data_IF_442144105425
#
_entry.id   IF_442144105425
#
_cell.length_a   1.000
_cell.length_b   1.000
_cell.length_c   1.000
_cell.angle_alpha   90.00
_cell.angle_beta   90.00
_cell.angle_gamma   90.00
#
_symmetry.space_group_name_H-M   'P 1'
#
loop_
_entity.id
_entity.type
_entity.pdbx_description
1 polymer ?
#
# COMPACT_ATOMS: atom_id res chain seq x y z
N UNK A 1 -9.30 54.88 31.65
CA UNK A 1 -8.79 53.97 33.53
C UNK A 1 -7.30 53.31 33.03
N UNK A 2 -6.46 53.51 34.11
CA UNK A 2 -5.10 53.15 34.30
C UNK A 2 -5.55 51.80 34.49
N UNK A 3 -4.93 51.07 33.95
CA UNK A 3 -4.98 49.39 34.38
C UNK A 3 -4.48 48.85 36.10
N UNK A 4 -5.28 48.60 36.72
CA UNK A 4 -5.21 48.94 37.75
C UNK A 4 -3.98 47.35 38.03
N UNK A 5 -3.55 46.74 37.32
CA UNK A 5 -2.41 45.63 37.41
C UNK A 5 -1.18 46.08 36.74
N UNK A 6 -0.73 46.93 36.56
CA UNK A 6 0.54 47.57 35.45
C UNK A 6 1.50 47.32 36.53
N UNK A 7 2.83 46.29 36.42
CA UNK A 7 3.85 46.31 37.16
C UNK A 7 5.03 45.91 36.54
N UNK A 8 6.23 46.37 37.23
CA UNK A 8 7.46 46.06 36.51
C UNK A 8 8.15 44.58 37.40
N UNK A 9 8.10 43.81 36.08
CA UNK A 9 8.36 42.48 36.48
C UNK A 9 9.67 42.56 36.84
N UNK A 10 10.25 41.95 38.00
CA UNK A 10 11.24 41.58 38.51
C UNK A 10 11.18 40.23 39.76
N UNK A 11 11.75 39.57 39.31
CA UNK A 11 12.02 38.54 40.30
C UNK A 11 10.78 38.50 41.54
N UNK A 12 11.25 39.80 42.57
CA UNK A 12 10.06 39.60 44.31
C UNK A 12 9.03 40.23 43.31
N UNK A 13 8.75 40.95 42.43
CA UNK A 13 7.23 41.28 42.32
C UNK A 13 6.50 40.02 41.73
N UNK A 14 7.08 39.15 40.72
CA UNK A 14 6.16 38.15 40.28
C UNK A 14 6.47 36.98 41.90
N UNK A 15 7.29 36.55 42.24
CA UNK A 15 7.12 36.18 43.59
C UNK A 15 6.02 36.46 44.69
N UNK A 16 5.83 37.43 44.67
CA UNK A 16 5.53 37.94 45.83
C UNK A 16 3.50 38.34 45.10
N UNK A 17 3.13 37.75 43.84
CA UNK A 17 2.06 38.19 43.44
C UNK A 17 0.81 37.33 43.95
N UNK A 18 -0.58 37.73 44.14
CA UNK A 18 -1.35 36.99 45.15
C UNK A 18 -1.79 35.59 44.61
N UNK A 19 -1.57 34.70 44.80
CA UNK A 19 -2.95 33.32 44.15
C UNK A 19 -3.88 33.81 44.59
N UNK A 20 -4.83 33.97 43.46
CA UNK A 20 -6.40 34.20 43.08
C UNK A 20 -7.34 32.98 43.51
N UNK A 21 -8.43 33.04 44.07
CA UNK A 21 -9.33 32.16 44.80
C UNK A 21 -10.90 32.26 43.59
N UNK A 22 -11.07 30.95 43.42
CA UNK A 22 -12.45 30.65 42.60
C UNK A 22 -12.15 30.54 41.15
N UNK A 23 -11.30 30.14 41.12
CA UNK A 23 -11.14 29.71 39.72
C UNK A 23 -10.68 31.22 38.56
N UNK A 24 -10.65 32.30 39.31
CA UNK A 24 -10.16 33.40 38.54
C UNK A 24 -8.96 33.62 38.18
N UNK A 25 -8.42 34.02 36.79
CA UNK A 25 -7.09 34.05 36.12
C UNK A 25 -6.39 35.40 36.30
N UNK A 26 -6.25 36.04 36.83
CA UNK A 26 -5.79 37.57 37.06
C UNK A 26 -4.70 37.63 35.95
N UNK A 27 -4.43 38.85 35.03
CA UNK A 27 -3.61 39.45 34.05
C UNK A 27 -3.08 40.71 35.01
N UNK A 28 -1.69 40.44 34.90
CA UNK A 28 -0.36 41.56 35.40
C UNK A 28 0.30 41.93 34.27
N UNK A 29 0.41 43.07 33.93
CA UNK A 29 0.91 43.79 32.74
C UNK A 29 1.96 44.05 32.78
N UNK A 30 3.44 44.10 32.26
CA UNK A 30 4.77 44.51 31.98
C UNK A 30 4.82 46.19 32.23
N UNK A 31 4.91 46.44 33.04
CA UNK A 31 5.57 48.11 32.68
C UNK A 31 6.70 48.41 31.56
N UNK A 32 7.11 48.03 31.65
CA UNK A 32 9.09 47.51 30.43
C UNK A 32 8.96 47.71 29.22
N UNK A 33 7.42 46.37 29.48
CA UNK A 33 7.06 45.55 27.56
C UNK A 33 5.51 45.85 27.39
N UNK A 34 5.38 46.72 26.98
CA UNK A 34 3.59 46.89 26.46
C UNK A 34 3.36 45.50 25.72
N UNK A 35 2.32 45.14 26.25
CA UNK A 35 1.84 43.81 25.39
C UNK A 35 2.00 42.30 26.09
N UNK A 36 2.96 42.42 27.28
CA UNK A 36 3.33 41.07 27.71
C UNK A 36 2.58 41.17 29.11
N UNK A 37 1.98 40.49 29.33
CA UNK A 37 1.37 40.16 30.57
C UNK A 37 1.79 38.81 31.20
N UNK A 38 1.63 38.40 32.72
CA UNK A 38 1.89 37.19 33.51
C UNK A 38 0.13 36.90 33.82
N UNK A 39 -0.28 35.75 33.37
CA UNK A 39 -1.33 35.04 33.72
C UNK A 39 -0.86 34.49 35.32
N UNK A 40 -1.75 34.09 36.24
CA UNK A 40 -1.62 33.65 37.26
C UNK A 40 -3.13 33.17 38.11
N UNK A 41 -2.81 31.85 38.19
CA UNK A 41 -3.94 30.74 38.19
C UNK A 41 -3.79 30.43 39.71
N UNK A 42 -4.94 29.69 40.01
CA UNK A 42 -5.37 29.46 41.12
C UNK A 42 -4.89 28.21 41.72
N UNK A 43 -4.07 27.56 40.97
CA UNK A 43 -2.74 26.54 41.11
C UNK A 43 -1.20 27.23 40.95
N UNK A 44 -1.35 28.41 41.35
CA UNK A 44 -0.34 29.01 41.48
C UNK A 44 0.81 29.20 40.31
N UNK A 45 0.43 28.45 39.59
CA UNK A 45 1.05 28.50 38.11
C UNK A 45 1.05 29.97 37.51
N UNK A 46 2.17 30.67 37.44
CA UNK A 46 2.49 31.54 36.39
C UNK A 46 3.14 31.42 35.10
N UNK A 47 2.56 32.35 34.35
CA UNK A 47 2.86 31.99 32.51
C UNK A 47 2.85 33.63 31.94
N UNK A 48 3.64 33.92 31.43
CA UNK A 48 4.18 34.69 30.19
C UNK A 48 2.83 34.78 29.32
N UNK A 49 2.95 35.71 29.01
CA UNK A 49 1.85 35.78 27.57
C UNK A 49 1.53 36.96 27.08
N UNK A 50 1.31 37.06 26.07
CA UNK A 50 0.70 38.22 24.99
C UNK A 50 -0.53 38.72 24.90
N UNK A 51 -0.99 39.38 25.03
CA UNK A 51 -2.71 40.06 24.28
C UNK A 51 -2.20 40.86 23.25
N UNK A 52 -2.82 40.59 21.89
CA UNK A 52 -3.07 41.84 21.10
C UNK A 52 -4.34 40.89 20.35
N UNK A 53 -5.30 41.96 19.61
CA UNK A 53 -5.93 41.66 18.79
C UNK A 53 -5.75 41.06 17.25
N UNK A 54 -6.21 40.07 16.86
CA UNK A 54 -5.93 39.82 15.22
C UNK A 54 -7.04 39.96 14.82
N UNK A 55 -7.27 40.48 13.67
CA UNK A 55 -8.54 40.23 13.12
C UNK A 55 -9.66 40.71 13.58
N UNK A 56 -9.69 42.30 14.73
CA UNK A 56 -10.65 42.34 15.77
C UNK A 56 -10.58 41.70 16.91
N UNK A 57 -10.38 40.20 17.05
CA UNK A 57 -10.89 38.93 18.02
C UNK A 57 -9.51 39.06 18.82
N UNK A 58 -9.44 39.46 20.09
CA UNK A 58 -8.56 39.25 21.13
C UNK A 58 -8.19 38.00 20.99
N UNK A 59 -6.61 37.76 20.69
CA UNK A 59 -5.54 36.53 21.09
C UNK A 59 -4.77 36.58 22.03
N UNK A 60 -4.58 35.65 23.03
CA UNK A 60 -3.95 35.30 23.92
C UNK A 60 -2.75 34.28 23.52
N UNK A 61 -1.43 34.57 23.27
CA UNK A 61 0.02 33.49 23.01
C UNK A 61 0.52 33.57 24.78
N UNK A 62 0.36 32.22 24.74
CA UNK A 62 1.45 31.58 26.03
C UNK A 62 3.11 31.83 25.27
N UNK A 63 3.94 32.78 25.87
CA UNK A 63 5.16 32.29 25.40
C UNK A 63 6.03 31.28 26.29
N UNK A 64 5.79 31.08 28.29
CA UNK A 64 6.17 30.08 28.76
C UNK A 64 6.04 30.64 30.53
N UNK A 65 6.19 29.57 31.15
CA UNK A 65 6.02 29.34 32.66
C UNK A 65 7.02 29.94 33.05
N UNK A 66 6.84 30.64 34.02
CA UNK A 66 7.60 31.16 35.84
C UNK A 66 7.87 29.96 36.52
N UNK A 67 9.00 29.66 36.77
CA UNK A 67 10.59 30.90 36.34
C UNK A 67 11.18 29.86 35.43
N UNK A 68 10.40 28.60 34.74
CA UNK A 68 11.42 28.27 33.74
C UNK A 68 11.75 29.44 32.46
N UNK A 69 11.00 29.75 32.41
CA UNK A 69 11.37 31.34 31.21
C UNK A 69 11.82 32.53 31.99
N UNK A 70 13.05 33.00 32.06
CA UNK A 70 13.04 34.20 32.48
C UNK A 70 12.63 35.52 32.07
N UNK A 71 12.86 36.46 33.16
CA UNK A 71 11.63 37.66 32.44
C UNK A 71 12.54 37.96 31.32
N UNK A 72 13.79 38.82 31.22
CA UNK A 72 14.70 39.33 30.31
C UNK A 72 14.24 38.18 28.46
N UNK A 73 14.17 36.93 29.06
CA UNK A 73 13.60 36.03 27.48
C UNK A 73 12.26 36.37 27.67
N UNK A 74 11.70 36.56 28.37
CA UNK A 74 9.70 36.89 28.48
C UNK A 74 9.81 37.85 27.47
N UNK A 75 10.12 39.20 28.49
CA UNK A 75 10.37 40.25 27.34
C UNK A 75 11.17 40.46 25.85
N UNK A 76 11.57 39.67 25.49
CA UNK A 76 12.87 39.59 24.04
C UNK A 76 11.83 38.67 23.30
N UNK A 77 11.08 37.37 23.85
CA UNK A 77 9.79 36.76 23.34
C UNK A 77 8.60 37.85 22.66
N UNK A 78 8.34 38.29 23.79
CA UNK A 78 7.20 39.48 23.38
C UNK A 78 7.37 40.41 22.48
N UNK A 79 8.69 41.06 22.27
CA UNK A 79 8.41 41.82 21.46
C UNK A 79 8.80 41.38 19.91
N UNK A 80 9.94 40.04 20.43
CA UNK A 80 9.40 39.08 18.81
C UNK A 80 7.75 38.79 17.84
N UNK A 81 7.17 38.12 19.23
CA UNK A 81 5.80 37.75 19.08
C UNK A 81 4.78 39.22 18.68
N UNK A 82 5.33 40.03 19.04
CA UNK A 82 4.01 41.51 18.77
C UNK A 82 4.79 41.84 17.43
N UNK A 83 6.09 41.94 17.03
CA UNK A 83 6.32 42.21 16.34
C UNK A 83 5.77 41.07 14.58
N UNK A 84 6.00 40.30 14.70
CA UNK A 84 5.31 39.12 13.82
C UNK A 84 3.27 39.79 13.93
N UNK A 85 3.03 40.02 14.85
CA UNK A 85 1.74 39.91 15.15
C UNK A 85 1.19 41.51 14.32
N UNK A 86 1.89 42.26 14.05
CA UNK A 86 1.68 43.76 13.74
C UNK A 86 2.03 43.04 11.97
N UNK A 87 2.77 42.40 11.83
CA UNK A 87 2.98 41.84 10.09
C UNK A 87 1.43 41.09 10.00
N UNK A 88 0.82 40.84 10.79
CA UNK A 88 -0.03 40.41 10.51
C UNK A 88 0.05 38.59 10.22
N UNK A 89 0.96 38.33 11.11
CA UNK A 89 1.55 36.84 11.08
C UNK A 89 0.75 36.23 12.51
N UNK A 90 0.09 35.09 12.51
CA UNK A 90 -0.58 34.67 14.20
C UNK A 90 0.82 33.49 13.73
N UNK A 91 1.17 33.87 15.77
CA UNK A 91 2.50 32.82 16.07
C UNK A 91 1.40 31.15 15.85
N UNK A 92 0.19 31.41 16.75
CA UNK A 92 -0.13 29.79 16.37
C UNK A 92 -0.23 28.77 15.04
N UNK A 93 -0.51 29.81 13.74
CA UNK A 93 -0.01 28.75 12.70
C UNK A 93 1.17 28.66 12.32
N UNK A 94 1.71 30.22 12.67
CA UNK A 94 3.15 29.68 12.39
C UNK A 94 3.67 28.64 13.27
N UNK A 95 3.71 28.43 14.32
CA UNK A 95 3.99 26.92 15.15
C UNK A 95 3.47 25.70 14.07
N UNK A 96 2.34 25.58 13.85
CA UNK A 96 1.67 24.71 13.37
C UNK A 96 2.36 24.38 11.55
N UNK A 97 2.54 25.57 10.80
CA UNK A 97 3.23 25.46 9.86
C UNK A 97 4.94 25.03 9.96
N UNK A 98 5.49 25.08 10.93
CA UNK A 98 6.80 25.09 11.48
C UNK A 98 6.84 23.53 11.82
N UNK A 99 5.16 22.89 12.69
CA UNK A 99 5.59 22.13 12.90
C UNK A 99 5.33 20.85 11.78
N UNK A 100 4.51 21.14 10.33
CA UNK A 100 4.50 20.51 9.80
C UNK A 100 5.91 20.73 8.67
N UNK A 101 6.14 21.21 8.63
CA UNK A 101 7.69 21.49 7.83
C UNK A 101 8.83 20.06 8.57
N UNK A 102 8.61 19.94 9.57
CA UNK A 102 9.44 18.96 10.70
C UNK A 102 8.49 17.66 10.14
N UNK A 103 7.88 17.70 9.45
CA UNK A 103 6.88 16.33 8.95
C UNK A 103 7.97 14.98 8.47
N UNK A 104 8.09 14.18 9.22
CA UNK A 104 9.48 13.41 8.79
C UNK A 104 8.32 12.06 7.67
N UNK A 105 9.34 11.36 7.11
CA UNK A 105 9.33 10.39 5.75
C UNK A 105 8.42 9.06 6.48
N UNK A 106 8.82 8.86 8.06
CA UNK A 106 7.98 7.88 8.85
C UNK A 106 6.21 8.39 9.00
N UNK A 107 6.20 9.78 9.29
CA UNK A 107 5.01 10.09 9.72
C UNK A 107 4.24 10.26 8.28
N UNK A 108 4.73 10.27 7.50
CA UNK A 108 3.91 10.61 5.77
C UNK A 108 3.29 9.14 5.50
N UNK A 109 4.31 8.13 5.67
CA UNK A 109 4.41 6.77 5.22
C UNK A 109 3.11 6.22 5.93
N UNK A 110 2.91 6.48 7.78
CA UNK A 110 2.02 6.25 8.32
C UNK A 110 0.71 6.97 8.22
N UNK A 111 0.91 8.18 7.68
CA UNK A 111 -0.73 8.41 7.04
C UNK A 111 -0.95 8.17 5.49
N UNK A 112 -0.05 8.27 4.84
CA UNK A 112 -0.39 7.26 3.51
C UNK A 112 -1.10 6.19 4.04
N UNK A 113 -0.72 5.13 4.70
CA UNK A 113 -1.07 4.16 4.61
C UNK A 113 -2.43 4.04 5.50
N UNK A 114 -2.79 5.02 5.82
CA UNK A 114 -4.07 4.89 6.97
C UNK A 114 -4.80 5.97 5.65
N UNK A 115 -4.89 6.86 5.17
CA UNK A 115 -5.74 7.69 4.35
C UNK A 115 -6.10 6.43 3.19
N UNK A 116 -5.26 5.39 2.90
CA UNK A 116 -5.76 4.51 2.12
C UNK A 116 -7.00 3.43 2.56
N UNK A 117 -6.57 3.37 3.68
CA UNK A 117 -7.60 2.42 4.65
C UNK A 117 -7.83 0.90 4.01
N UNK A 118 -8.99 0.75 3.87
CA UNK A 118 -9.64 -0.88 3.49
C UNK A 118 -9.54 -1.03 1.91
N UNK A 119 -9.26 -0.10 0.96
CA UNK A 119 -9.59 0.29 -0.06
C UNK A 119 -7.52 -0.42 -0.63
N UNK A 120 -6.81 -0.71 0.69
CA UNK A 120 -5.75 -0.67 0.19
C UNK A 120 -5.82 -2.69 0.60
N UNK A 121 -5.65 -3.72 -0.63
CA UNK A 121 -5.29 -4.94 0.00
C UNK A 121 -3.89 -5.37 0.89
N UNK A 122 -4.37 -6.51 1.68
CA UNK A 122 -3.57 -6.70 2.68
C UNK A 122 -2.01 -6.95 2.07
N UNK A 123 -1.48 -7.80 0.81
CA UNK A 123 -0.69 -8.19 0.42
C UNK A 123 -0.03 -7.05 -0.01
N UNK A 124 -0.53 -5.99 -0.33
CA UNK A 124 0.03 -4.74 -1.01
C UNK A 124 0.50 -3.52 -0.24
N UNK A 125 -0.74 -3.47 1.04
CA UNK A 125 -0.01 -3.12 2.63
C UNK A 125 1.13 -3.58 2.78
N UNK A 126 1.61 -5.31 3.03
CA UNK A 126 2.53 -6.03 3.60
C UNK A 126 3.89 -5.44 2.40
N UNK A 127 3.61 -5.16 1.54
CA UNK A 127 4.65 -5.00 0.28
C UNK A 127 4.68 -3.41 0.38
N UNK A 128 3.91 -2.53 0.67
CA UNK A 128 4.55 -0.82 1.19
C UNK A 128 5.67 -1.33 2.65
N UNK A 129 5.17 -1.57 3.69
CA UNK A 129 5.54 -2.05 4.88
C UNK A 129 6.93 -2.31 4.62
N UNK A 130 7.03 -3.69 4.13
CA UNK A 130 8.08 -4.39 3.67
C UNK A 130 9.12 -3.98 2.86
N UNK A 131 9.16 -2.83 1.56
CA UNK A 131 9.93 -1.84 1.19
C UNK A 131 10.26 -0.81 2.14
N UNK A 132 9.40 -0.19 2.33
CA UNK A 132 9.82 0.83 3.91
C UNK A 132 11.08 0.52 4.68
N UNK A 133 10.41 -0.80 5.78
CA UNK A 133 11.58 -1.47 6.79
C UNK A 133 12.75 -1.87 6.09
N UNK A 134 13.12 -2.46 4.71
CA UNK A 134 14.19 -2.73 4.30
C UNK A 134 14.84 -1.82 3.51
N UNK A 135 14.43 -0.92 2.87
CA UNK A 135 15.06 0.48 2.23
C UNK A 135 15.33 1.35 2.49
N UNK A 136 13.77 2.23 3.62
CA UNK A 136 13.87 3.43 3.53
C UNK A 136 13.85 3.63 5.42
N UNK A 137 13.75 2.52 6.02
CA UNK A 137 13.85 3.05 7.75
C UNK A 137 14.82 4.15 8.17
N UNK A 138 16.22 4.43 7.37
CA UNK A 138 17.30 5.01 7.91
C UNK A 138 16.75 6.63 7.70
N UNK A 139 15.49 6.27 6.72
CA UNK A 139 15.20 7.64 6.78
C UNK A 139 13.50 8.14 7.46
N UNK A 140 13.22 7.36 8.22
CA UNK A 140 12.11 7.53 9.17
C UNK A 140 11.78 9.10 9.35
N UNK A 141 13.33 9.13 10.55
CA UNK A 141 12.70 10.31 11.03
C UNK A 141 13.56 11.37 10.26
N UNK A 142 13.74 11.24 9.12
CA UNK A 142 14.18 12.87 8.51
C UNK A 142 13.31 13.17 7.85
N UNK A 143 12.97 14.80 8.22
CA UNK A 143 12.01 15.76 7.71
C UNK A 143 11.95 15.36 5.61
N UNK A 144 10.83 15.59 5.50
CA UNK A 144 9.94 14.69 4.12
C UNK A 144 11.06 16.03 3.24
N UNK A 145 11.09 17.39 3.65
CA UNK A 145 11.81 18.69 2.80
C UNK A 145 12.65 18.52 2.61
N UNK A 146 13.91 17.56 3.68
CA UNK A 146 15.24 17.58 3.79
C UNK A 146 15.54 16.11 2.66
N UNK A 147 14.96 15.35 2.37
CA UNK A 147 15.09 14.34 1.20
C UNK A 147 15.32 15.27 -0.14
N UNK A 148 16.33 14.89 -0.29
CA UNK A 148 17.28 15.34 -1.99
C UNK A 148 17.05 14.41 -2.96
N UNK A 149 17.08 15.07 -4.37
CA UNK A 149 17.09 14.61 -5.20
C UNK A 149 18.74 13.79 -5.12
N UNK A 150 19.50 14.25 -4.58
CA UNK A 150 20.67 13.54 -4.58
C UNK A 150 20.85 12.44 -4.05
N UNK A 151 20.54 12.15 -2.69
CA UNK A 151 20.07 10.96 -1.75
C UNK A 151 18.94 10.26 -2.62
N UNK A 152 18.05 10.91 -2.88
CA UNK A 152 16.97 10.12 -3.99
C UNK A 152 17.89 8.66 -4.91
N UNK A 153 18.88 9.52 -5.96
CA UNK A 153 19.55 8.88 -7.07
C UNK A 153 20.43 7.69 -5.86
N UNK A 154 21.26 8.13 -5.20
CA UNK A 154 22.13 7.61 -4.12
C UNK A 154 21.80 6.38 -3.78
N UNK A 155 20.04 6.35 -2.94
CA UNK A 155 19.44 5.09 -2.81
C UNK A 155 19.13 4.14 -3.91
N UNK A 156 18.67 4.86 -4.96
CA UNK A 156 18.00 4.06 -6.10
C UNK A 156 19.54 3.43 -6.60
N UNK A 157 20.49 3.59 -7.22
CA UNK A 157 21.71 3.45 -7.44
C UNK A 157 22.16 2.03 -6.25
N UNK A 158 22.51 2.27 -5.22
CA UNK A 158 22.46 1.32 -4.60
C UNK A 158 21.43 -0.18 -4.04
N UNK A 159 20.37 0.24 -4.57
CA UNK A 159 19.39 -0.82 -4.50
C UNK A 159 19.43 -1.63 -5.87
N UNK A 160 19.65 -0.82 -7.37
CA UNK A 160 20.18 -1.12 -8.42
C UNK A 160 20.73 -2.30 -8.40
N UNK A 161 21.97 -1.73 -7.52
CA UNK A 161 23.10 -2.88 -7.68
C UNK A 161 22.74 -4.56 -7.31
N UNK A 162 21.93 -4.53 -6.25
CA UNK A 162 21.02 -5.77 -5.66
C UNK A 162 20.25 -6.00 -6.20
N UNK A 163 19.21 -5.39 -6.71
CA UNK A 163 17.92 -5.96 -7.45
C UNK A 163 17.37 -4.43 -8.52
N UNK A 164 17.47 -4.35 -9.44
CA UNK A 164 16.96 -3.37 -10.76
C UNK A 164 15.21 -2.98 -10.48
N UNK A 165 14.57 -4.07 -10.53
CA UNK A 165 13.41 -4.26 -10.62
C UNK A 165 12.68 -3.53 -8.67
N UNK A 166 13.48 -3.96 -8.38
CA UNK A 166 13.18 -3.45 -6.61
C UNK A 166 13.28 -2.41 -6.15
N UNK A 167 14.74 -1.76 -6.89
CA UNK A 167 15.27 0.16 -6.70
C UNK A 167 13.83 0.29 -7.41
N UNK A 168 13.31 0.14 -8.45
CA UNK A 168 12.16 0.92 -9.24
C UNK A 168 10.88 0.76 -8.28
N UNK A 169 10.55 0.18 -7.75
CA UNK A 169 9.55 -0.64 -6.95
C UNK A 169 9.54 0.68 -6.23
N UNK A 170 10.90 0.57 -5.20
CA UNK A 170 11.00 0.96 -3.88
C UNK A 170 11.10 3.16 -4.36
N UNK A 171 11.03 3.10 -5.12
CA UNK A 171 11.04 4.47 -5.79
C UNK A 171 9.72 5.07 -6.19
N UNK A 172 8.91 3.80 -6.12
CA UNK A 172 7.43 4.21 -6.83
C UNK A 172 7.00 4.32 -5.74
N UNK A 173 7.45 3.33 -4.80
CA UNK A 173 6.67 4.25 -3.21
C UNK A 173 6.87 4.96 -3.27
N UNK A 174 8.02 5.47 -2.94
CA UNK A 174 8.13 6.73 -2.65
C UNK A 174 8.03 7.96 -3.02
N UNK A 175 7.78 7.57 -4.24
CA UNK A 175 6.91 8.89 -5.58
C UNK A 175 5.74 8.62 -4.82
N UNK A 176 5.21 7.50 -4.46
CA UNK A 176 3.47 7.78 -4.10
C UNK A 176 3.32 8.89 -2.46
N UNK A 177 4.27 8.41 -1.69
CA UNK A 177 4.50 9.27 -0.34
C UNK A 177 4.71 10.89 -0.53
N UNK A 178 5.48 10.83 -1.80
CA UNK A 178 5.79 12.33 -1.79
C UNK A 178 4.58 13.17 -2.54
N UNK A 179 3.84 11.99 -3.34
CA UNK A 179 2.51 12.77 -4.04
C UNK A 179 1.51 13.05 -3.18
N UNK A 180 1.54 12.02 -1.92
CA UNK A 180 0.40 12.21 -0.94
C UNK A 180 1.02 13.41 -0.15
N UNK A 181 2.00 13.49 0.13
CA UNK A 181 2.59 14.74 1.13
C UNK A 181 2.17 15.94 0.56
N UNK A 182 2.45 16.07 -0.97
CA UNK A 182 2.14 17.64 -1.52
C UNK A 182 0.33 17.67 -1.17
N UNK A 183 -0.05 16.60 -1.42
CA UNK A 183 -1.85 16.96 -1.52
C UNK A 183 -2.85 17.09 -0.11
N UNK A 184 -1.46 16.51 0.78
CA UNK A 184 -2.32 16.55 2.10
C UNK A 184 -1.32 17.68 3.74
N UNK A 185 -0.66 17.77 3.20
CA UNK A 185 0.40 18.98 4.23
C UNK A 185 0.42 20.00 3.33
N UNK A 186 -0.67 21.10 3.40
CA UNK A 186 -0.94 22.34 3.69
C UNK A 186 -0.78 23.40 4.72
N UNK A 187 -0.04 24.62 4.05
CA UNK A 187 0.12 25.53 5.35
C UNK A 187 -1.49 26.51 5.20
N UNK A 188 -1.58 27.63 5.89
CA UNK A 188 -2.48 28.34 6.45
C UNK A 188 -2.65 28.79 5.06
N UNK A 189 -2.52 29.22 4.01
CA UNK A 189 -2.72 29.71 2.51
C UNK A 189 -3.13 29.02 1.68
N UNK A 190 -3.82 27.62 2.42
CA UNK A 190 -3.58 26.45 0.89
C UNK A 190 -2.78 25.79 0.03
N UNK A 191 -1.23 26.20 0.62
CA UNK A 191 -0.35 25.93 -0.26
C UNK A 191 0.54 24.77 0.34
N UNK A 192 0.84 23.79 -0.70
CA UNK A 192 1.43 22.45 -0.32
C UNK A 192 2.97 23.03 0.22
N UNK A 193 3.36 22.25 1.07
CA UNK A 193 4.67 22.35 2.19
C UNK A 193 5.78 21.73 1.54
N UNK A 194 5.19 20.70 0.74
CA UNK A 194 5.91 19.52 -0.10
C UNK A 194 5.94 20.19 -1.47
N UNK A 195 6.53 21.13 -2.06
CA UNK A 195 6.44 21.92 -3.49
C UNK A 195 6.45 20.95 -4.93
N UNK A 196 7.58 19.80 -4.47
CA UNK A 196 8.06 19.28 -5.69
C UNK A 196 8.56 17.78 -5.31
N UNK A 197 8.21 16.90 -6.38
CA UNK A 197 8.60 15.73 -5.66
C UNK A 197 9.90 15.32 -6.09
N UNK A 198 11.02 15.13 -5.29
CA UNK A 198 12.56 14.80 -5.42
C UNK A 198 12.64 13.54 -6.35
N UNK A 199 11.64 12.90 -6.61
CA UNK A 199 11.53 10.94 -7.37
C UNK A 199 11.57 11.11 -8.96
N UNK A 200 11.01 12.49 -9.09
CA UNK A 200 11.67 13.00 -10.68
C UNK A 200 12.86 12.91 -11.02
N UNK A 201 13.74 13.33 -10.64
CA UNK A 201 14.90 13.25 -10.86
C UNK A 201 15.30 11.83 -11.95
N UNK A 202 14.94 10.87 -11.46
CA UNK A 202 15.32 9.63 -11.90
C UNK A 202 14.46 9.91 -13.29
N UNK A 203 13.32 10.53 -13.35
CA UNK A 203 12.69 10.41 -15.23
C UNK A 203 13.12 11.39 -15.55
N UNK A 204 14.19 12.59 -15.44
CA UNK A 204 15.12 13.43 -15.64
C UNK A 204 16.37 12.90 -16.46
N UNK A 205 16.74 11.85 -15.03
CA UNK A 205 17.87 11.56 -15.80
C UNK A 205 18.35 10.36 -16.66
N UNK A 206 16.92 9.57 -16.56
CA UNK A 206 16.59 8.75 -17.15
C UNK A 206 17.09 7.32 -16.38
N UNK A 207 16.89 7.47 -15.20
CA UNK A 207 17.85 6.85 -14.44
C UNK A 207 17.01 5.24 -14.41
N UNK A 208 15.84 5.25 -14.43
CA UNK A 208 14.74 4.31 -14.13
C UNK A 208 15.27 2.98 -15.04
N UNK A 209 15.57 2.07 -14.01
CA UNK A 209 16.10 0.13 -14.63
C UNK A 209 15.09 0.02 -15.53
N UNK A 210 15.69 -0.72 -16.88
CA UNK A 210 14.77 -1.35 -17.95
C UNK A 210 13.98 -2.76 -17.23
N UNK A 211 13.08 -2.87 -16.96
CA UNK A 211 12.34 -3.76 -16.62
C UNK A 211 11.96 -4.98 -18.01
N UNK A 212 12.32 -5.87 -18.02
CA UNK A 212 11.84 -6.90 -18.91
C UNK A 212 11.01 -7.81 -18.70
N UNK A 213 9.68 -7.92 -19.38
CA UNK A 213 8.42 -8.98 -18.89
C UNK A 213 9.07 -9.86 -18.59
N UNK A 214 9.00 -11.02 -17.97
CA UNK A 214 9.23 -12.25 -18.35
C UNK A 214 8.40 -13.14 -19.05
N UNK A 215 8.91 -13.62 -19.95
CA UNK A 215 7.72 -14.56 -21.43
C UNK A 215 8.31 -15.66 -21.06
N UNK A 216 8.52 -16.50 -19.87
CA UNK A 216 8.53 -18.17 -19.71
C UNK A 216 7.35 -18.79 -19.99
N UNK A 217 6.99 -19.87 -20.43
CA UNK A 217 6.18 -20.55 -21.02
C UNK A 217 6.75 -22.34 -21.20
N UNK A 218 5.69 -23.09 -20.55
CA UNK A 218 6.28 -24.38 -20.64
C UNK A 218 6.17 -24.90 -22.48
N UNK A 219 7.23 -24.88 -23.02
CA UNK A 219 7.15 -25.69 -24.46
C UNK A 219 6.23 -26.46 -24.84
N UNK A 220 5.91 -26.75 -25.48
CA UNK A 220 5.08 -27.77 -26.22
C UNK A 220 5.52 -29.22 -26.24
N UNK A 221 7.08 -29.22 -26.69
CA UNK A 221 7.82 -30.45 -26.38
C UNK A 221 8.53 -30.87 -24.92
N UNK A 222 7.99 -30.14 -24.43
CA UNK A 222 7.91 -30.09 -22.61
C UNK A 222 6.55 -30.40 -22.02
N UNK A 223 5.98 -30.13 -22.36
CA UNK A 223 4.58 -30.64 -21.87
C UNK A 223 4.20 -32.04 -21.26
N UNK A 224 4.16 -33.03 -22.36
CA UNK A 224 4.54 -34.45 -21.84
C UNK A 224 5.26 -34.30 -20.63
N UNK A 225 6.53 -34.09 -20.71
CA UNK A 225 7.15 -34.60 -19.54
C UNK A 225 7.25 -33.98 -18.30
N UNK A 226 6.38 -32.75 -18.55
CA UNK A 226 5.62 -31.75 -17.48
C UNK A 226 4.40 -32.40 -16.53
N UNK A 227 3.78 -32.75 -17.87
CA UNK A 227 2.55 -33.59 -17.31
C UNK A 227 2.69 -34.42 -16.44
N UNK A 228 3.37 -35.77 -17.01
CA UNK A 228 4.04 -37.19 -16.24
C UNK A 228 4.35 -36.64 -14.95
N UNK A 229 5.50 -35.50 -14.68
CA UNK A 229 5.83 -35.09 -13.63
C UNK A 229 4.72 -34.78 -12.62
N UNK A 230 3.53 -34.27 -13.01
CA UNK A 230 2.88 -33.63 -12.36
C UNK A 230 1.13 -34.43 -11.72
N UNK A 231 1.69 -35.45 -12.55
CA UNK A 231 0.76 -36.42 -12.04
C UNK A 231 1.23 -37.64 -11.49
N UNK A 232 2.82 -37.93 -11.40
CA UNK A 232 3.34 -38.77 -10.27
C UNK A 232 3.71 -38.39 -9.08
N UNK A 233 3.54 -36.72 -8.94
CA UNK A 233 3.43 -35.91 -7.68
C UNK A 233 3.15 -36.35 -6.64
N UNK A 234 1.78 -37.16 -6.62
CA UNK A 234 1.61 -38.31 -4.77
C UNK A 234 2.16 -39.42 -4.69
N UNK A 235 3.04 -39.69 -5.60
CA UNK A 235 3.49 -41.17 -5.64
C UNK A 235 5.20 -40.76 -5.04
N UNK A 236 5.37 -39.35 -5.21
CA UNK A 236 6.59 -39.30 -4.69
C UNK A 236 6.43 -38.50 -2.97
N UNK A 237 5.00 -38.54 -2.33
CA UNK A 237 5.15 -38.20 -1.11
C UNK A 237 5.36 -39.33 -0.12
N UNK A 238 6.42 -38.92 0.90
CA UNK A 238 6.87 -39.75 1.46
C UNK A 238 6.15 -39.93 2.84
N UNK A 239 5.11 -39.48 3.53
CA UNK A 239 4.67 -38.95 4.57
C UNK A 239 2.56 -38.93 4.19
N UNK A 240 2.10 -39.84 4.72
CA UNK A 240 0.74 -39.90 4.55
C UNK A 240 -0.04 -38.89 5.58
N UNK A 241 0.47 -37.18 5.56
CA UNK A 241 -0.58 -36.84 6.23
C UNK A 241 -1.96 -36.07 5.48
N UNK A 242 -2.59 -35.98 6.28
CA UNK A 242 -4.32 -35.36 5.91
C UNK A 242 -3.80 -34.08 5.67
N UNK A 243 -4.15 -33.50 4.96
CA UNK A 243 -4.67 -33.30 3.94
C UNK A 243 -3.03 -33.54 2.84
N UNK A 244 -3.60 -34.78 1.53
CA UNK A 244 -2.52 -34.84 0.71
C UNK A 244 -2.13 -33.65 -0.09
N UNK A 245 -1.23 -32.82 0.38
CA UNK A 245 -0.81 -31.79 -0.37
C UNK A 245 -0.37 -32.09 -1.65
N UNK A 246 0.50 -32.98 -2.05
CA UNK A 246 0.58 -33.89 -3.18
C UNK A 246 0.00 -33.28 -4.41
N UNK A 247 -1.24 -33.97 -4.26
CA UNK A 247 -2.87 -34.59 -4.65
C UNK A 247 -3.29 -33.06 -5.00
N UNK A 248 -3.34 -32.62 -3.51
CA UNK A 248 -4.06 -31.02 -4.41
C UNK A 248 -2.66 -30.33 -4.89
N UNK A 249 -1.79 -30.30 -5.07
CA UNK A 249 -0.73 -29.48 -5.85
C UNK A 249 -1.16 -30.20 -7.13
N UNK A 250 -1.50 -31.21 -7.14
CA UNK A 250 -1.04 -32.17 -9.12
C UNK A 250 -2.59 -31.31 -9.87
N UNK A 251 -3.63 -31.33 -8.93
CA UNK A 251 -5.12 -30.83 -9.04
C UNK A 251 -4.93 -29.51 -9.68
N UNK A 252 -4.56 -28.64 -8.15
CA UNK A 252 -4.19 -27.54 -9.02
C UNK A 252 -3.51 -26.58 -10.06
N UNK A 253 -2.06 -27.37 -10.35
CA UNK A 253 -1.13 -27.12 -11.40
C UNK A 253 -2.04 -27.87 -12.87
N UNK A 254 -3.04 -28.31 -12.66
CA UNK A 254 -4.10 -29.20 -13.83
C UNK A 254 -5.00 -28.21 -13.92
N UNK A 255 -5.09 -27.46 -13.03
CA UNK A 255 -6.51 -26.74 -12.99
C UNK A 255 -6.14 -25.18 -13.72
N UNK A 256 -4.54 -24.90 -13.05
CA UNK A 256 -4.63 -23.40 -13.73
C UNK A 256 -4.22 -23.66 -15.18
N UNK A 257 -3.39 -24.73 -15.42
CA UNK A 257 -3.18 -24.83 -16.65
C UNK A 257 -4.02 -24.74 -17.92
N UNK A 258 -5.17 -25.55 -17.49
CA UNK A 258 -6.19 -25.62 -18.34
C UNK A 258 -7.12 -25.09 -18.61
N UNK A 259 -7.43 -23.90 -17.02
CA UNK A 259 -8.26 -22.73 -17.23
C UNK A 259 -7.74 -21.38 -17.59
N UNK A 260 -5.95 -20.97 -17.22
CA UNK A 260 -6.03 -20.02 -17.25
C UNK A 260 -5.60 -19.24 -16.05
N UNK A 261 -6.48 -19.67 -15.45
CA UNK A 261 -6.67 -18.88 -13.87
C UNK A 261 -5.47 -18.38 -13.29
N UNK A 262 -5.26 -17.13 -12.82
CA UNK A 262 -4.30 -16.53 -11.88
C UNK A 262 -4.43 -17.45 -10.22
N UNK A 263 -2.80 -17.31 -9.99
CA UNK A 263 -2.43 -18.69 -8.81
C UNK A 263 -3.83 -18.33 -7.90
N UNK A 264 -3.89 -16.87 -7.39
CA UNK A 264 -5.09 -16.50 -6.07
C UNK A 264 -6.15 -16.64 -6.69
N UNK A 265 -6.56 -16.55 -8.11
CA UNK A 265 -8.20 -17.35 -8.08
C UNK A 265 -8.29 -18.26 -7.81
N UNK A 266 -7.37 -19.55 -9.16
CA UNK A 266 -7.51 -20.60 -8.62
C UNK A 266 -7.21 -21.27 -6.87
N UNK A 267 -6.31 -20.84 -6.23
CA UNK A 267 -6.34 -21.21 -5.15
C UNK A 267 -7.53 -20.80 -4.09
N UNK A 268 -8.03 -19.80 -4.36
CA UNK A 268 -9.11 -19.46 -3.36
C UNK A 268 -10.52 -19.86 -4.16
N UNK A 269 -10.56 -20.88 -5.20
CA UNK A 269 -11.71 -21.12 -5.24
C UNK A 269 -12.57 -22.10 -4.25
N UNK A 270 -13.78 -21.73 -4.01
CA UNK A 270 -14.72 -22.39 -3.29
C UNK A 270 -15.71 -23.41 -4.03
N UNK A 271 -16.06 -24.53 -3.53
CA UNK A 271 -17.46 -25.54 -3.80
C UNK A 271 -18.74 -24.02 -4.48
N UNK A 272 -18.79 -22.96 -3.81
CA UNK A 272 -19.93 -22.29 -3.98
C UNK A 272 -19.97 -21.60 -5.30
N UNK A 273 -18.19 -21.75 -6.08
CA UNK A 273 -18.08 -20.89 -7.34
C UNK A 273 -18.37 -22.16 -8.26
N UNK A 274 -18.45 -23.46 -7.94
CA UNK A 274 -18.77 -24.21 -9.27
C UNK A 274 -20.32 -24.56 -9.25
N UNK A 275 -20.87 -24.12 -10.15
CA UNK A 275 -22.39 -25.18 -11.24
C UNK A 275 -21.96 -25.80 -11.78
N UNK A 276 -22.79 -27.48 -11.32
CA UNK A 276 -21.84 -28.93 -11.74
C UNK A 276 -23.20 -28.93 -12.62
N UNK A 277 -24.46 -27.73 -12.76
CA UNK A 277 -25.36 -28.54 -13.69
C UNK A 277 -25.14 -27.93 -15.13
N UNK A 278 -24.32 -26.06 -15.33
CA UNK A 278 -24.43 -25.47 -16.22
C UNK A 278 -22.77 -26.02 -16.50
N UNK A 279 -21.94 -26.58 -15.88
CA UNK A 279 -20.74 -27.01 -15.96
C UNK A 279 -20.14 -25.53 -16.64
N UNK A 280 -20.06 -24.77 -14.98
CA UNK A 280 -19.12 -23.28 -14.81
C UNK A 280 -19.03 -23.41 -13.54
N UNK A 281 -17.53 -21.93 -13.81
CA UNK A 281 -17.44 -21.68 -12.42
C UNK A 281 -17.03 -20.04 -12.50
N UNK A 282 -17.56 -19.61 -11.43
CA UNK A 282 -17.93 -18.16 -11.25
C UNK A 282 -17.28 -17.67 -10.30
N UNK A 283 -16.30 -16.77 -10.16
CA UNK A 283 -15.51 -15.77 -9.55
C UNK A 283 -16.17 -14.46 -9.35
N UNK A 284 -16.96 -13.74 -7.94
CA UNK A 284 -17.53 -12.93 -8.13
C UNK A 284 -16.33 -11.21 -8.08
N UNK A 285 -15.35 -11.63 -7.45
CA UNK A 285 -14.34 -10.25 -6.79
C UNK A 285 -12.78 -10.82 -7.04
N UNK A 286 -12.45 -10.32 -8.72
CA UNK A 286 -11.46 -10.96 -9.09
C UNK A 286 -10.59 -9.89 -8.76
N UNK A 287 -9.14 -9.83 -8.93
CA UNK A 287 -7.96 -8.90 -8.91
C UNK A 287 -8.24 -7.28 -9.13
N UNK A 288 -9.67 -7.62 -10.45
CA UNK A 288 -10.12 -6.28 -11.43
C UNK A 288 -11.29 -6.19 -10.73
N UNK A 289 -12.08 -6.28 -9.81
CA UNK A 289 -13.62 -5.93 -9.16
C UNK A 289 -14.14 -6.40 -10.10
N UNK A 290 -14.33 -7.71 -10.65
CA UNK A 290 -15.53 -7.91 -11.46
C UNK A 290 -15.68 -9.21 -11.63
N UNK A 291 -16.86 -9.83 -11.86
CA UNK A 291 -17.42 -11.12 -11.95
C UNK A 291 -16.43 -11.83 -13.11
N UNK A 292 -16.15 -13.15 -12.90
CA UNK A 292 -15.51 -14.04 -14.35
C UNK A 292 -16.12 -14.89 -14.41
N UNK A 293 -16.49 -15.83 -15.14
CA UNK A 293 -17.03 -16.88 -15.52
C UNK A 293 -16.49 -17.79 -16.31
N UNK A 294 -16.41 -18.63 -16.02
CA UNK A 294 -15.79 -19.89 -17.23
C UNK A 294 -16.01 -21.18 -17.57
N UNK A 295 -16.65 -21.73 -18.49
CA UNK A 295 -16.89 -23.08 -18.86
C UNK A 295 -15.91 -24.19 -18.29
N UNK A 296 -16.63 -25.20 -17.89
CA UNK A 296 -15.66 -26.35 -17.17
C UNK A 296 -15.99 -27.32 -18.12
N UNK A 297 -14.82 -27.61 -18.77
CA UNK A 297 -14.20 -28.96 -19.75
C UNK A 297 -14.57 -30.22 -19.14
N UNK A 298 -15.35 -31.66 -19.48
CA UNK A 298 -15.00 -32.83 -18.97
C UNK A 298 -13.88 -33.11 -17.99
N UNK A 299 -12.57 -32.90 -18.81
CA UNK A 299 -11.21 -33.05 -18.12
C UNK A 299 -10.73 -32.36 -16.92
N UNK A 300 -11.64 -31.04 -16.75
CA UNK A 300 -12.01 -29.91 -15.40
C UNK A 300 -12.37 -30.45 -14.35
N UNK A 301 -13.86 -31.05 -14.78
CA UNK A 301 -15.00 -31.67 -14.06
C UNK A 301 -14.14 -33.06 -13.68
N UNK A 302 -13.63 -33.84 -14.09
CA UNK A 302 -12.86 -35.00 -13.45
C UNK A 302 -11.57 -34.06 -12.50
N UNK A 303 -11.07 -33.34 -12.74
CA UNK A 303 -10.01 -33.07 -11.81
C UNK A 303 -10.77 -32.16 -10.08
N UNK A 304 -12.17 -31.61 -10.35
CA UNK A 304 -12.91 -31.68 -9.30
C UNK A 304 -13.40 -32.73 -8.82
N UNK A 305 -13.81 -33.58 -9.50
CA UNK A 305 -14.52 -34.36 -8.97
C UNK A 305 -13.52 -35.24 -7.66
N UNK A 306 -12.11 -35.56 -8.12
CA UNK A 306 -11.15 -36.07 -7.69
C UNK A 306 -10.60 -35.16 -5.92
N UNK A 307 -11.54 -33.76 -5.88
CA UNK A 307 -11.06 -32.96 -4.80
C UNK A 307 -11.98 -32.74 -4.01
N UNK A 308 -13.46 -33.44 -4.31
CA UNK A 308 -14.36 -33.11 -3.39
C UNK A 308 -13.81 -33.90 -1.90
N UNK A 309 -14.07 -32.83 -0.97
CA UNK A 309 -14.38 -32.53 0.43
C UNK A 309 -15.06 -32.21 0.96
N UNK A 310 -15.20 -32.23 2.78
CA UNK A 310 -15.67 -31.46 3.56
C UNK A 310 -15.47 -30.40 3.66
N UNK A 311 -14.03 -29.63 2.95
CA UNK A 311 -13.34 -28.54 3.06
C UNK A 311 -13.96 -27.72 1.83
N UNK A 312 -14.58 -25.86 2.42
CA UNK A 312 -15.16 -25.37 1.89
C UNK A 312 -14.01 -24.84 0.34
N UNK A 313 -13.21 -24.96 0.48
CA UNK A 313 -12.26 -24.97 -0.55
C UNK A 313 -12.17 -25.81 -1.14
N UNK A 314 -11.84 -25.91 -2.73
CA UNK A 314 -11.75 -27.11 -3.54
C UNK A 314 -9.84 -27.31 -3.55
N UNK A 315 -9.20 -26.52 -3.33
CA UNK A 315 -8.31 -26.30 -3.10
C UNK A 315 -7.31 -25.96 -1.79
N UNK A 316 -7.98 -26.66 -1.17
CA UNK A 316 -8.06 -26.91 0.71
C UNK A 316 -6.25 -26.48 1.14
N UNK A 317 -5.48 -25.90 1.82
CA UNK A 317 -4.57 -25.99 2.41
C UNK A 317 -4.29 -27.03 3.64
N UNK A 318 -3.20 -26.44 4.70
CA UNK A 318 -3.11 -27.91 5.90
C UNK A 318 -3.98 -27.74 6.89
N UNK A 319 -4.39 -26.71 6.83
CA UNK A 319 -6.16 -26.12 7.57
C UNK A 319 -7.16 -26.24 6.67
N UNK A 320 -8.36 -27.33 6.72
CA UNK A 320 -9.40 -27.25 6.04
C UNK A 320 -9.85 -26.15 5.60
N UNK A 321 -10.11 -25.49 6.49
CA UNK A 321 -10.85 -23.92 6.48
C UNK A 321 -10.24 -23.11 6.06
N UNK A 322 -8.80 -23.30 4.95
CA UNK A 322 -8.03 -22.16 4.65
C UNK A 322 -7.34 -22.75 3.25
N UNK A 323 -7.60 -21.88 2.56
CA UNK A 323 -6.82 -22.11 0.89
C UNK A 323 -5.32 -22.64 1.13
N UNK A 324 -5.27 -23.52 0.04
CA UNK A 324 -3.73 -23.91 -0.29
C UNK A 324 -2.71 -22.32 -0.41
N UNK A 325 -2.28 -22.17 0.58
CA UNK A 325 -1.14 -20.65 0.61
C UNK A 325 0.15 -21.46 -0.35
N UNK A 326 0.85 -21.77 0.40
CA UNK A 326 2.34 -22.01 -0.62
C UNK A 326 2.91 -23.30 -1.31
N UNK A 327 2.60 -23.85 -2.33
CA UNK A 327 2.93 -25.00 -3.45
C UNK A 327 4.22 -25.09 -3.82
N UNK A 328 5.10 -24.41 -3.03
CA UNK A 328 6.71 -23.85 -3.97
C UNK A 328 7.46 -25.37 -3.83
N UNK A 329 7.37 -26.22 -2.47
CA UNK A 329 8.03 -27.63 -2.48
C UNK A 329 7.24 -28.47 -3.49
N UNK A 330 6.28 -28.14 -3.73
CA UNK A 330 5.53 -29.36 -4.58
C UNK A 330 5.99 -28.68 -5.70
N UNK A 331 6.01 -27.46 -6.26
CA UNK A 331 6.49 -27.01 -7.21
C UNK A 331 7.73 -27.22 -8.04
N UNK A 332 9.09 -27.32 -6.83
CA UNK A 332 10.20 -27.69 -6.77
C UNK A 332 10.59 -29.12 -7.04
N UNK A 333 9.93 -30.03 -7.17
CA UNK A 333 9.65 -31.69 -6.62
C UNK A 333 9.25 -31.99 -8.41
N UNK A 334 7.94 -31.13 -8.75
CA UNK A 334 7.97 -31.57 -10.32
C UNK A 334 8.61 -30.37 -11.53
N UNK A 335 9.53 -29.45 -10.86
CA UNK A 335 10.89 -29.01 -11.76
C UNK A 335 12.06 -30.03 -11.84
N UNK A 336 12.33 -30.55 -10.57
CA UNK A 336 13.11 -31.55 -10.53
C UNK A 336 12.81 -32.87 -11.49
N UNK A 337 12.02 -33.73 -11.25
CA UNK A 337 11.28 -34.80 -12.06
C UNK A 337 11.14 -34.24 -13.46
N UNK A 338 10.66 -33.30 -13.96
CA UNK A 338 10.52 -33.21 -15.41
C UNK A 338 11.49 -32.51 -16.10
N UNK A 339 12.54 -32.10 -15.47
CA UNK A 339 13.57 -31.69 -15.37
C UNK A 339 13.36 -30.17 -16.56
N UNK A 340 11.92 -29.41 -16.33
CA UNK A 340 11.14 -28.02 -17.06
C UNK A 340 11.62 -27.11 -15.49
N UNK A 341 11.67 -26.07 -16.26
CA UNK A 341 11.74 -24.64 -14.97
C UNK A 341 10.55 -23.94 -15.43
N UNK A 342 9.26 -24.01 -14.27
CA UNK A 342 8.53 -23.10 -14.47
C UNK A 342 7.87 -22.49 -13.41
N UNK A 343 6.56 -21.70 -13.23
CA UNK A 343 6.52 -21.13 -11.82
C UNK A 343 4.97 -21.18 -12.39
N UNK A 344 3.86 -21.15 -11.03
CA UNK A 344 2.52 -20.71 -11.41
C UNK A 344 1.78 -19.72 -12.87
N UNK A 345 2.65 -18.89 -12.44
CA UNK A 345 2.24 -17.52 -13.28
C UNK A 345 2.51 -18.27 -15.57
N UNK A 346 3.74 -19.04 -15.22
CA UNK A 346 4.02 -19.66 -16.51
C UNK A 346 2.88 -20.43 -16.83
N UNK A 347 2.32 -21.17 -16.23
CA UNK A 347 0.71 -22.27 -16.73
C UNK A 347 0.16 -21.83 -17.07
N UNK A 348 -0.42 -20.24 -17.06
CA UNK A 348 -1.15 -19.53 -16.99
C UNK A 348 -0.75 -18.71 -18.90
N UNK A 349 0.29 -18.61 -18.28
CA UNK A 349 0.83 -17.71 -19.96
C UNK A 349 0.99 -19.09 -21.18
N UNK A 350 1.39 -20.40 -20.76
CA UNK A 350 1.33 -21.66 -21.33
C UNK A 350 -0.38 -21.61 -22.08
N UNK A 351 -0.87 -21.26 -20.98
CA UNK A 351 -2.47 -21.86 -21.95
C UNK A 351 -2.80 -20.38 -22.87
N UNK A 352 -2.76 -19.21 -22.59
CA UNK A 352 -2.78 -18.20 -23.03
C UNK A 352 -2.10 -18.39 -24.90
N UNK A 353 -0.82 -18.93 -24.43
CA UNK A 353 0.06 -19.05 -26.05
C UNK A 353 -0.36 -20.30 -26.75
N UNK A 354 -1.03 -21.33 -25.83
CA UNK A 354 -1.80 -21.94 -26.63
C UNK A 354 -2.86 -21.54 -27.21
N UNK A 355 -3.75 -21.14 -26.44
CA UNK A 355 -5.10 -20.86 -27.06
C UNK A 355 -4.69 -19.50 -28.22
N UNK A 356 -3.94 -19.16 -27.82
CA UNK A 356 -3.50 -17.71 -29.72
C UNK A 356 -2.94 -18.56 -30.81
N UNK A 357 -2.13 -20.16 -30.43
CA UNK A 357 -1.83 -20.73 -31.64
C UNK A 357 -3.14 -21.24 -32.02
N UNK A 358 -4.29 -21.67 -31.40
CA UNK A 358 -5.05 -21.90 -32.20
C UNK A 358 -6.52 -21.18 -32.68
N UNK A 359 -6.08 -20.54 -33.16
CA UNK A 359 -6.76 -19.10 -33.55
C UNK A 359 -8.29 -18.72 -32.95
N UNK A 360 -8.24 -19.25 -31.33
CA UNK A 360 -9.12 -18.65 -30.44
C UNK A 360 -9.86 -17.22 -31.03
N UNK A 361 -10.48 -16.68 -31.38
CA UNK A 361 -11.05 -15.20 -31.12
C UNK A 361 -10.84 -14.27 -30.07
N UNK A 362 -10.05 -13.11 -30.63
CA UNK A 362 -9.26 -12.44 -29.27
C UNK A 362 -10.35 -11.75 -28.24
N UNK A 363 -11.69 -11.73 -28.43
CA UNK A 363 -12.87 -11.34 -27.81
C UNK A 363 -13.30 -12.79 -26.48
N UNK A 364 -13.23 -13.58 -27.31
CA UNK A 364 -13.42 -15.36 -26.54
C UNK A 364 -11.72 -15.48 -25.44
N UNK A 365 -10.53 -15.04 -26.05
CA UNK A 365 -9.04 -15.45 -25.53
C UNK A 365 -9.36 -14.40 -24.09
N UNK A 366 -9.95 -12.90 -24.37
CA UNK A 366 -10.24 -12.04 -23.03
C UNK A 366 -11.40 -11.81 -22.03
N UNK A 367 -12.11 -12.56 -23.18
CA UNK A 367 -13.30 -13.00 -21.77
C UNK A 367 -12.50 -14.32 -20.52
N UNK A 368 -11.93 -15.30 -21.66
CA UNK A 368 -11.56 -16.70 -20.80
C UNK A 368 -10.16 -16.15 -19.49
N UNK A 369 -9.52 -15.05 -20.12
CA UNK A 369 -8.32 -14.47 -18.95
C UNK A 369 -9.05 -13.38 -18.24
N UNK A 370 -10.58 -12.56 -18.38
CA UNK A 370 -10.50 -12.04 -17.33
C UNK A 370 -10.06 -10.72 -17.44
N UNK A 371 -9.02 -10.07 -19.14
CA UNK A 371 -8.11 -9.27 -19.16
C UNK A 371 -9.26 -8.50 -19.80
N UNK A 372 -9.43 -6.92 -19.18
CA UNK A 372 -9.68 -6.02 -19.66
C UNK A 372 -8.79 -4.71 -19.82
N UNK A 373 -8.93 -4.55 -21.64
CA UNK A 373 -8.28 -3.31 -22.33
C UNK A 373 -9.09 -2.24 -22.51
N UNK A 374 -8.98 -1.12 -21.46
CA UNK A 374 -10.02 0.06 -21.29
C UNK A 374 -9.62 1.27 -22.08
N UNK A 375 -8.77 0.89 -23.02
CA UNK A 375 -9.22 1.32 -24.86
C UNK A 375 -10.18 0.52 -25.50
N UNK A 376 -10.70 -0.24 -25.72
CA UNK A 376 -11.37 -0.90 -25.94
C UNK A 376 -12.90 -1.18 -25.92
N UNK A 377 -13.66 0.12 -26.21
CA UNK A 377 -15.47 0.52 -26.21
C UNK A 377 -16.32 -0.49 -27.03
N UNK A 378 -15.82 -1.38 -28.05
CA UNK A 378 -16.85 -2.20 -28.52
C UNK A 378 -16.65 -3.50 -27.43
N UNK A 379 -15.71 -3.42 -27.11
CA UNK A 379 -15.66 -5.12 -25.87
C UNK A 379 -16.54 -4.47 -24.81
N UNK A 380 -17.01 -3.36 -24.33
CA UNK A 380 -17.96 -2.58 -23.17
C UNK A 380 -19.09 -3.58 -23.73
N UNK A 381 -19.79 -3.32 -24.51
CA UNK A 381 -20.84 -3.80 -25.52
C UNK A 381 -21.19 -5.40 -25.34
N UNK A 382 -20.04 -6.34 -25.85
CA UNK A 382 -20.36 -7.33 -25.96
C UNK A 382 -20.67 -8.24 -24.37
N UNK A 383 -22.13 -8.50 -24.54
CA UNK A 383 -22.41 -9.81 -23.69
C UNK A 383 -21.92 -11.50 -23.96
N UNK A 384 -21.09 -11.38 -23.02
CA UNK A 384 -20.50 -12.65 -23.73
C UNK A 384 -21.35 -14.04 -22.89
N UNK A 385 -22.02 -14.65 -24.02
CA UNK A 385 -22.59 -16.18 -23.59
C UNK A 385 -21.55 -16.97 -23.06
N UNK A 386 -21.74 -17.91 -22.33
CA UNK A 386 -21.21 -18.60 -21.56
C UNK A 386 -20.76 -19.88 -22.64
N UNK A 387 -21.91 -20.11 -23.27
CA UNK A 387 -22.17 -21.31 -24.29
C UNK A 387 -20.67 -21.14 -25.77
N UNK A 388 -21.00 -19.20 -26.07
CA UNK A 388 -19.57 -19.01 -27.10
C UNK A 388 -18.32 -19.34 -26.03
N UNK A 389 -18.16 -19.69 -25.11
CA UNK A 389 -16.91 -19.63 -24.98
C UNK A 389 -16.65 -21.61 -24.54
N UNK A 390 -17.40 -22.42 -24.50
CA UNK A 390 -17.20 -23.56 -24.14
C UNK A 390 -16.18 -24.28 -25.68
N UNK A 391 -16.92 -23.75 -26.60
CA UNK A 391 -16.56 -24.79 -27.91
C UNK A 391 -14.45 -24.25 -27.54
N UNK A 392 -14.04 -22.76 -27.87
CA UNK A 392 -12.76 -22.39 -27.35
C UNK A 392 -12.01 -23.22 -26.17
N UNK A 393 -12.94 -23.25 -25.17
CA UNK A 393 -12.25 -23.97 -23.76
C UNK A 393 -11.80 -25.47 -24.20
N UNK A 394 -12.86 -26.18 -25.19
CA UNK A 394 -12.83 -27.33 -25.13
C UNK A 394 -11.58 -27.63 -26.28
N UNK A 395 -11.49 -27.04 -27.23
CA UNK A 395 -10.65 -26.69 -28.15
C UNK A 395 -8.94 -26.61 -27.95
N UNK A 396 -9.29 -25.78 -26.55
CA UNK A 396 -7.71 -25.57 -26.05
C UNK A 396 -7.53 -27.17 -24.89
N UNK A 397 -8.71 -27.48 -24.26
CA UNK A 397 -7.75 -28.87 -23.86
C UNK A 397 -7.81 -29.79 -24.27
N UNK A 398 -8.24 -30.08 -25.25
CA UNK A 398 -7.89 -31.10 -25.96
C UNK A 398 -6.53 -31.55 -26.84
N UNK A 399 -6.48 -30.04 -27.35
CA UNK A 399 -5.21 -29.95 -27.98
C UNK A 399 -3.97 -29.96 -26.77
N UNK A 400 -4.49 -29.40 -25.23
CA UNK A 400 -3.42 -29.93 -24.27
C UNK A 400 -3.36 -30.98 -24.26
N UNK A 401 -4.19 -32.03 -23.97
CA UNK A 401 -4.48 -33.43 -23.88
C UNK A 401 -3.34 -34.18 -24.93
N UNK A 402 -4.20 -33.59 -26.06
CA UNK A 402 -3.11 -34.26 -26.99
C UNK A 402 -1.55 -34.16 -27.33
N UNK A 403 -1.19 -33.44 -26.78
CA UNK A 403 0.29 -32.83 -26.36
C UNK A 403 0.80 -33.63 -25.32
N UNK A 404 0.19 -34.58 -24.62
CA UNK A 404 0.48 -35.35 -23.24
C UNK A 404 0.72 -36.48 -23.31
N UNK A 405 -0.84 -36.55 -24.36
CA UNK A 405 -0.54 -38.59 -24.74
C UNK A 405 1.14 -38.99 -25.00
#
# INVERSE_FOLDING_TARGET
MKEKNTINFTKTTIDNLPIPLGGSRPYYHDSVTPGLSLRVTSNAVKSFVVQRRINKKPKIVTLGRYPAMTIQVARKLAIKTLGSISEGINPAKQDEENALKKTTLGQVFSDYIRSRGTNLQNNTKKGYEGAFNHYLIDWEDTPILDITRNMIEKRHRAITEQSPTRANTVMRHLRAYFNYAMGEYIDSKDMPIVLHNPTKVLSHVKAWNREKRKQTVIKTYDLKAWFKAVMELPQHQLNNKQPNTAEICRDLFLFILFTGLRRREATNLMWSNIDFKDHSLTIEDTKNHETHSLPLTPFLLEVLERRKSDSPYIFQGTTPDKPLNDPKKQLDKVRKISGVYFNLHDLRRTFITIAESLDINTYALKQLLNHKDQRDVTGGYIITDMERLREPMNKITDYILDQVK
#
